data_IF_382293155811
#
_entry.id   IF_382293155811
#
_cell.length_a   1.000
_cell.length_b   1.000
_cell.length_c   1.000
_cell.angle_alpha   90.00
_cell.angle_beta   90.00
_cell.angle_gamma   90.00
#
_symmetry.space_group_name_H-M   'P 1'
#
loop_
_entity.id
_entity.type
_entity.pdbx_description
1 polymer ?
#
# COMPACT_ATOMS: atom_id res chain seq x y z
N UNK A 1 -3.71 10.18 -58.30
CA UNK A 1 -3.97 9.24 -57.68
C UNK A 1 -2.74 8.41 -57.03
N UNK A 2 -2.71 7.76 -55.84
CA UNK A 2 -1.21 7.52 -54.89
C UNK A 2 -0.56 5.83 -56.04
N UNK A 3 0.26 6.14 -55.81
CA UNK A 3 1.23 5.02 -56.57
C UNK A 3 1.06 3.78 -55.81
N UNK A 4 1.22 2.33 -56.22
CA UNK A 4 1.20 1.44 -55.52
C UNK A 4 2.06 1.14 -54.41
N UNK A 5 3.01 1.29 -54.15
CA UNK A 5 4.23 1.49 -53.00
C UNK A 5 3.08 2.33 -52.07
N UNK A 6 2.79 3.71 -52.02
CA UNK A 6 2.36 4.60 -51.32
C UNK A 6 0.58 3.85 -50.70
N UNK A 7 -0.37 3.37 -51.44
CA UNK A 7 -1.10 2.13 -51.15
C UNK A 7 -0.84 1.50 -49.92
N UNK A 8 0.31 0.35 -50.30
CA UNK A 8 0.84 -0.39 -49.38
C UNK A 8 0.86 -0.11 -48.26
N UNK A 9 1.50 1.01 -48.21
CA UNK A 9 2.35 1.69 -47.16
C UNK A 9 1.15 2.22 -46.23
N UNK A 10 0.25 2.70 -46.52
CA UNK A 10 -0.94 3.38 -45.74
C UNK A 10 -1.68 1.79 -45.40
N UNK A 11 -1.88 1.39 -45.93
CA UNK A 11 -2.52 -0.23 -45.55
C UNK A 11 -1.91 -0.88 -44.36
N UNK A 12 -0.64 -0.85 -44.15
CA UNK A 12 0.19 -1.18 -43.32
C UNK A 12 -0.12 -0.49 -42.00
N UNK A 13 0.60 0.95 -42.54
CA UNK A 13 -0.30 1.64 -41.16
C UNK A 13 -1.41 1.69 -40.43
N UNK A 14 -2.38 1.71 -41.27
CA UNK A 14 -3.68 1.59 -40.72
C UNK A 14 -3.54 -0.19 -40.06
N UNK A 15 -2.80 -0.90 -40.41
CA UNK A 15 -2.98 -1.94 -39.36
C UNK A 15 -2.40 -2.51 -38.58
N UNK A 16 -1.54 -1.43 -38.46
CA UNK A 16 -0.45 -1.21 -37.38
C UNK A 16 -1.10 -0.29 -36.43
N UNK A 17 -1.88 0.71 -36.52
CA UNK A 17 -2.67 1.21 -35.86
C UNK A 17 -3.37 0.79 -34.86
N UNK A 18 -4.58 0.03 -35.92
CA UNK A 18 -5.39 -1.07 -35.41
C UNK A 18 -4.36 -1.94 -34.17
N UNK A 19 -3.51 -2.41 -34.83
CA UNK A 19 -3.01 -3.31 -33.46
C UNK A 19 -2.38 -2.64 -32.31
N UNK A 20 -2.13 -1.49 -32.86
CA UNK A 20 -1.57 -0.75 -31.40
C UNK A 20 -2.71 -0.08 -30.73
N UNK A 21 -4.11 0.07 -31.05
CA UNK A 21 -5.26 0.80 -30.41
C UNK A 21 -5.63 -0.72 -30.10
N UNK A 22 -5.83 -1.97 -30.32
CA UNK A 22 -6.03 -2.97 -29.90
C UNK A 22 -4.87 -3.02 -28.56
N UNK A 23 -4.47 -3.25 -28.48
CA UNK A 23 -2.91 -3.28 -27.31
C UNK A 23 -3.44 -1.90 -26.43
N UNK A 24 -3.97 -0.74 -26.34
CA UNK A 24 -3.93 0.12 -25.70
C UNK A 24 -5.25 -0.32 -24.70
N UNK A 25 -6.13 -0.36 -25.74
CA UNK A 25 -7.24 -1.37 -25.07
C UNK A 25 -7.61 -2.56 -23.83
N UNK A 26 -6.73 -3.47 -24.03
CA UNK A 26 -6.79 -4.91 -23.56
C UNK A 26 -5.69 -3.85 -22.59
N UNK A 27 -4.90 -3.17 -22.27
CA UNK A 27 -3.97 -2.39 -20.92
C UNK A 27 -4.88 -2.17 -20.57
N UNK A 28 -5.90 -0.94 -20.95
CA UNK A 28 -6.80 -0.35 -20.10
C UNK A 28 -7.93 -1.14 -19.18
N UNK A 29 -8.35 -2.41 -19.87
CA UNK A 29 -9.51 -3.33 -19.41
C UNK A 29 -8.63 -4.05 -17.92
N UNK A 30 -6.85 -4.23 -18.53
CA UNK A 30 -6.25 -5.15 -17.36
C UNK A 30 -6.01 -4.34 -16.30
N UNK A 31 -5.84 -2.70 -16.43
CA UNK A 31 -5.85 -1.88 -15.53
C UNK A 31 -6.97 -1.13 -14.08
N UNK A 32 -8.33 -2.05 -14.96
CA UNK A 32 -8.95 -1.25 -14.15
C UNK A 32 -9.44 -3.12 -13.97
N UNK A 33 -9.42 -4.06 -14.10
CA UNK A 33 -9.14 -5.35 -13.57
C UNK A 33 -8.58 -5.15 -12.35
N UNK A 34 -7.30 -4.60 -12.23
CA UNK A 34 -5.95 -4.88 -11.07
C UNK A 34 -6.56 -3.83 -10.19
N UNK A 35 -7.92 -2.60 -10.59
CA UNK A 35 -7.73 -1.31 -9.34
C UNK A 35 -9.52 -1.49 -9.01
N UNK A 36 -10.11 -2.64 -8.89
CA UNK A 36 -11.29 -3.28 -8.30
C UNK A 36 -11.31 -3.34 -7.15
N UNK A 37 -10.24 -3.72 -6.75
CA UNK A 37 -10.21 -4.46 -5.16
C UNK A 37 -10.75 -5.71 -4.93
N UNK A 38 -10.57 -6.38 -4.19
CA UNK A 38 -11.18 -7.48 -3.66
C UNK A 38 -12.25 -7.36 -3.14
N UNK A 39 -13.21 -8.37 -3.83
CA UNK A 39 -14.77 -8.67 -3.39
C UNK A 39 -15.24 -8.86 -1.87
N UNK A 40 -16.23 -8.35 -1.25
CA UNK A 40 -16.06 -8.56 -0.41
C UNK A 40 -17.01 -9.92 0.00
N UNK A 41 -16.59 -10.22 0.76
CA UNK A 41 -17.67 -11.51 1.56
C UNK A 41 -17.97 -11.46 3.31
N UNK A 42 -18.87 -11.09 3.73
CA UNK A 42 -19.71 -11.24 4.88
C UNK A 42 -18.89 -12.08 6.10
N UNK A 43 -18.47 -11.55 6.88
CA UNK A 43 -18.11 -12.64 8.38
C UNK A 43 -19.93 -13.84 8.54
N UNK A 44 -19.42 -14.90 8.98
CA UNK A 44 -20.38 -15.43 8.92
C UNK A 44 -20.47 -15.52 11.02
N UNK A 45 -21.52 -15.00 11.32
CA UNK A 45 -21.62 -13.89 12.40
C UNK A 45 -22.26 -15.41 13.82
N UNK A 46 -22.37 -16.64 12.93
CA UNK A 46 -23.04 -17.85 13.88
C UNK A 46 -22.00 -18.64 13.67
N UNK A 47 -20.52 -18.72 13.16
CA UNK A 47 -19.45 -19.26 13.20
C UNK A 47 -18.07 -18.23 13.64
N UNK A 48 -18.53 -17.45 14.92
CA UNK A 48 -16.77 -16.95 14.79
C UNK A 48 -15.87 -17.76 16.00
N UNK A 49 -14.91 -17.36 15.30
CA UNK A 49 -14.02 -18.43 16.09
C UNK A 49 -13.50 -17.34 17.81
N UNK A 50 -13.61 -18.70 18.17
CA UNK A 50 -13.04 -18.22 20.00
C UNK A 50 -11.74 -17.62 19.89
N UNK A 51 -10.72 -18.14 18.97
CA UNK A 51 -9.36 -17.88 19.32
C UNK A 51 -8.89 -16.53 18.48
N UNK A 52 -10.14 -15.70 17.39
CA UNK A 52 -10.05 -14.36 17.28
C UNK A 52 -10.92 -13.12 18.11
N UNK A 53 -10.43 -12.41 18.00
CA UNK A 53 -10.89 -11.02 18.60
C UNK A 53 -11.90 -10.31 17.26
N UNK A 54 -12.77 -9.65 17.59
CA UNK A 54 -13.81 -9.51 16.85
C UNK A 54 -13.52 -7.78 17.44
N UNK A 55 -13.19 -7.16 16.18
CA UNK A 55 -12.99 -5.55 16.88
C UNK A 55 -13.78 -4.53 15.83
N UNK A 56 -13.94 -3.53 15.94
CA UNK A 56 -14.82 -2.44 14.95
C UNK A 56 -13.63 -1.79 14.36
N UNK A 57 -12.27 -1.82 14.95
CA UNK A 57 -11.46 -1.17 14.28
C UNK A 57 -10.12 -2.02 13.59
N UNK A 58 -10.73 -1.04 11.99
CA UNK A 58 -10.20 -1.28 10.69
C UNK A 58 -8.62 -1.49 10.98
N UNK A 59 -8.21 -2.11 9.51
CA UNK A 59 -6.76 -2.60 9.20
C UNK A 59 -7.13 -1.82 7.92
N UNK A 60 -6.06 -1.39 7.58
CA UNK A 60 -5.58 -0.62 5.98
C UNK A 60 -4.27 -1.12 6.27
N UNK A 61 -4.56 -1.67 4.64
CA UNK A 61 -3.71 -2.70 3.64
C UNK A 61 -2.83 -1.30 2.52
N UNK A 62 -1.83 -1.37 2.61
CA UNK A 62 -1.07 -0.29 1.41
C UNK A 62 -0.06 -1.56 0.95
N UNK A 63 -0.50 -1.34 -0.33
CA UNK A 63 0.59 -1.66 -1.46
C UNK A 63 2.13 -1.37 -1.08
N UNK A 64 2.85 -1.98 -1.82
CA UNK A 64 4.31 -1.53 -2.40
C UNK A 64 4.40 -0.63 -3.54
N UNK A 65 5.10 -0.14 -3.93
CA UNK A 65 5.55 0.06 -5.26
C UNK A 65 5.02 -0.87 -6.46
N UNK A 66 4.25 -0.47 -7.38
CA UNK A 66 3.71 -1.18 -8.07
C UNK A 66 2.37 -1.75 -8.11
N UNK A 67 2.02 -2.09 -6.82
CA UNK A 67 1.19 -2.99 -6.59
C UNK A 67 -0.06 -2.54 -6.61
N UNK A 68 -1.21 -3.45 -6.93
CA UNK A 68 -2.56 -3.39 -7.07
C UNK A 68 -3.55 -4.31 -6.16
N UNK A 69 -4.89 -4.68 -6.57
CA UNK A 69 -5.23 -5.67 -6.52
C UNK A 69 -4.93 -6.92 -5.47
N UNK A 70 -3.53 -7.77 -6.57
CA UNK A 70 -2.91 -8.41 -6.77
C UNK A 70 -2.66 -8.52 -5.23
N UNK A 71 -1.76 -7.80 -4.79
CA UNK A 71 -0.74 -7.47 -3.77
C UNK A 71 -1.48 -8.15 -2.61
N UNK A 72 -2.48 -7.86 -2.13
CA UNK A 72 -3.43 -8.71 -1.18
C UNK A 72 -4.82 -8.97 -1.02
N UNK A 73 -5.05 -9.48 -2.46
CA UNK A 73 -6.16 -10.52 -2.45
C UNK A 73 -5.97 -12.15 -1.72
N UNK A 74 -5.07 -12.51 -1.97
CA UNK A 74 -4.52 -14.10 -1.27
C UNK A 74 -5.06 -13.74 -0.01
N UNK A 75 -4.28 -12.69 0.99
CA UNK A 75 -4.39 -12.38 2.18
C UNK A 75 -6.10 -12.08 2.67
N UNK A 76 -6.38 -11.48 1.85
CA UNK A 76 -8.05 -10.94 2.17
C UNK A 76 -9.02 -11.96 2.00
N UNK A 77 -8.67 -12.98 0.71
CA UNK A 77 -9.76 -14.16 0.85
C UNK A 77 -9.27 -14.72 1.65
N UNK A 78 -7.76 -15.28 2.01
CA UNK A 78 -7.89 -16.27 3.11
C UNK A 78 -8.53 -16.04 4.63
N UNK A 79 -8.14 -14.33 4.54
CA UNK A 79 -8.73 -13.56 5.95
C UNK A 79 -10.75 -14.24 6.56
N UNK A 80 -11.18 -13.63 4.70
CA UNK A 80 -12.86 -14.03 4.89
C UNK A 80 -13.08 -15.76 5.12
N UNK A 81 -12.03 -16.42 4.02
CA UNK A 81 -12.65 -17.75 3.75
C UNK A 81 -12.62 -18.68 5.38
N UNK A 82 -11.33 -18.13 6.31
CA UNK A 82 -11.03 -18.40 7.84
C UNK A 82 -11.98 -18.05 8.85
N UNK A 83 -13.14 -16.74 8.21
CA UNK A 83 -13.96 -16.17 8.99
C UNK A 83 -13.08 -15.02 10.39
N UNK A 84 -11.51 -14.48 9.86
CA UNK A 84 -11.15 -14.08 10.65
C UNK A 84 -11.40 -12.63 10.59
N UNK A 85 -11.68 -11.73 9.00
CA UNK A 85 -11.79 -10.89 9.13
C UNK A 85 -12.66 -10.27 7.58
N UNK A 86 -13.36 -9.37 6.99
CA UNK A 86 -13.83 -8.88 5.72
C UNK A 86 -13.36 -7.70 5.08
N UNK A 87 -13.27 -8.09 3.63
CA UNK A 87 -13.14 -6.72 3.14
C UNK A 87 -14.15 -5.82 3.06
N UNK A 88 -14.15 -5.01 3.71
CA UNK A 88 -15.24 -4.10 4.02
C UNK A 88 -15.33 -2.22 3.36
N UNK A 89 -13.87 -1.79 3.02
CA UNK A 89 -13.72 -0.93 1.86
C UNK A 89 -12.95 -0.66 0.91
N UNK A 90 -12.75 -0.36 -0.05
CA UNK A 90 -11.72 0.29 -0.82
C UNK A 90 -11.44 1.13 -1.08
N UNK A 91 -10.34 2.04 -1.05
CA UNK A 91 -10.11 3.42 -1.28
C UNK A 91 -9.28 3.66 -2.11
N UNK A 92 -9.57 4.15 -3.48
CA UNK A 92 -9.12 4.13 -5.05
C UNK A 92 -8.18 5.33 -4.70
N UNK A 93 -7.13 5.60 -4.48
CA UNK A 93 -6.53 7.18 -4.93
C UNK A 93 -5.73 7.80 -6.32
N UNK A 94 -6.68 9.05 -7.07
CA UNK A 94 -5.97 9.37 -7.97
C UNK A 94 -4.17 9.94 -7.99
N UNK A 95 -3.32 10.23 -8.85
CA UNK A 95 -2.10 10.70 -8.90
C UNK A 95 -2.43 12.35 -7.99
N UNK A 96 -3.43 12.67 -8.49
CA UNK A 96 -3.47 14.71 -7.87
C UNK A 96 -4.15 14.35 -6.28
N UNK A 97 -4.31 12.65 -5.74
CA UNK A 97 -4.38 12.88 -4.26
C UNK A 97 -5.96 12.95 -4.19
N UNK A 98 -6.75 12.64 -4.71
CA UNK A 98 -8.36 12.68 -5.41
C UNK A 98 -8.96 10.86 -4.77
N UNK A 99 -9.49 11.08 -3.66
CA UNK A 99 -10.01 9.77 -2.40
C UNK A 99 -11.31 9.50 -3.07
N UNK A 100 -11.22 8.40 -3.56
CA UNK A 100 -12.88 7.73 -3.96
C UNK A 100 -12.58 6.36 -2.75
N UNK A 101 -13.77 6.37 -2.41
CA UNK A 101 -14.09 5.24 -1.24
C UNK A 101 -15.38 4.42 -1.95
N UNK A 102 -15.13 3.43 -2.00
CA UNK A 102 -16.48 2.12 -2.21
C UNK A 102 -16.41 1.11 -0.46
N UNK A 103 -17.74 0.68 -0.47
CA UNK A 103 -17.90 0.00 0.46
C UNK A 103 -18.15 0.89 2.16
N UNK A 104 -18.22 -0.08 2.96
CA UNK A 104 -18.58 1.25 4.47
C UNK A 104 -17.82 -0.03 5.77
N UNK A 105 -17.75 0.77 6.83
CA UNK A 105 -17.03 0.16 8.38
C UNK A 105 -18.44 0.07 9.13
N UNK A 106 -19.58 0.52 8.57
CA UNK A 106 -20.62 0.49 9.34
C UNK A 106 -21.17 -1.11 9.77
N UNK A 107 -21.09 -1.10 11.27
CA UNK A 107 -21.44 -2.65 11.57
C UNK A 107 -20.91 -3.78 11.41
N UNK A 108 -19.41 -3.24 10.61
CA UNK A 108 -18.43 -4.86 10.24
C UNK A 108 -17.26 -4.97 11.17
N UNK A 109 -17.09 -5.79 11.59
CA UNK A 109 -15.92 -6.77 12.78
C UNK A 109 -14.31 -6.69 11.81
N UNK A 110 -13.71 -6.88 12.28
CA UNK A 110 -12.44 -6.66 11.84
C UNK A 110 -11.73 -6.29 10.27
N UNK A 111 -12.97 -5.30 9.72
CA UNK A 111 -12.63 -4.47 8.36
C UNK A 111 -11.88 -4.27 8.00
N UNK A 112 -11.21 -4.94 6.90
CA UNK A 112 -10.31 -4.38 5.60
C UNK A 112 -10.82 -3.61 4.98
N UNK A 113 -9.43 -2.51 5.07
CA UNK A 113 -9.91 -1.35 3.78
C UNK A 113 -8.30 -1.81 3.26
N UNK A 114 -8.50 -1.64 1.85
CA UNK A 114 -7.38 -1.50 0.57
C UNK A 114 -7.10 -0.30 -0.09
N UNK A 115 -6.00 -0.23 0.11
CA UNK A 115 -5.67 0.72 -1.19
C UNK A 115 -5.24 0.26 -2.00
N UNK A 116 -5.75 1.39 -3.04
CA UNK A 116 -5.16 0.73 -4.58
C UNK A 116 -5.17 1.90 -5.11
N UNK A 117 -3.75 2.45 -5.64
CA UNK A 117 -3.56 3.97 -6.55
C UNK A 117 -3.59 4.02 -7.56
N UNK A 118 -4.38 4.63 -8.08
CA UNK A 118 -4.61 4.68 -10.09
C UNK A 118 -2.99 4.77 -10.73
N UNK A 119 -2.02 5.45 -10.46
CA UNK A 119 -0.89 5.15 -10.32
C UNK A 119 0.03 4.86 -9.36
N UNK A 120 0.78 3.39 -9.35
CA UNK A 120 1.59 3.67 -8.51
C UNK A 120 3.40 3.06 -9.04
N UNK A 121 3.67 3.45 -9.67
CA UNK A 121 4.91 3.27 -10.22
C UNK A 121 6.11 4.70 -10.36
N UNK A 122 6.14 5.48 -9.44
CA UNK A 122 6.83 6.80 -8.78
C UNK A 122 8.11 6.06 -8.17
N UNK A 123 9.16 6.76 -8.48
CA UNK A 123 10.89 6.40 -8.18
C UNK A 123 10.73 7.10 -6.84
N UNK A 124 9.78 7.86 -6.63
CA UNK A 124 10.09 8.45 -5.24
C UNK A 124 9.04 8.40 -4.25
N UNK A 125 8.96 8.16 -3.01
CA UNK A 125 8.11 7.58 -1.78
C UNK A 125 6.90 8.96 -1.87
N UNK A 126 7.41 10.18 -1.91
CA UNK A 126 6.22 11.33 -1.64
C UNK A 126 4.72 11.52 -2.67
N UNK A 127 4.95 11.18 -3.62
CA UNK A 127 3.55 11.48 -4.33
C UNK A 127 2.50 10.06 -3.46
N UNK A 128 2.84 9.29 -2.90
CA UNK A 128 2.22 7.80 -2.48
C UNK A 128 2.01 8.56 -0.88
N UNK A 129 3.30 8.99 -0.05
CA UNK A 129 3.06 9.56 1.27
C UNK A 129 1.86 10.63 1.49
N UNK A 130 1.71 11.94 -0.35
CA UNK A 130 0.82 12.62 0.21
C UNK A 130 -0.74 12.10 -0.32
N UNK A 131 -0.67 11.14 -0.96
CA UNK A 131 -1.83 9.95 -1.24
C UNK A 131 -2.53 9.53 -0.20
N UNK A 132 -1.47 8.98 0.27
CA UNK A 132 -1.82 8.51 1.69
C UNK A 132 -2.08 8.95 3.03
N UNK A 133 -1.43 10.11 2.76
CA UNK A 133 -1.89 11.26 4.01
C UNK A 133 -3.48 12.14 3.41
N UNK A 134 -3.78 11.73 2.40
CA UNK A 134 -5.46 12.29 1.88
C UNK A 134 -6.08 11.24 2.58
N UNK A 135 -5.49 9.85 2.10
CA UNK A 135 -6.41 8.92 2.52
C UNK A 135 -6.74 8.49 4.02
N UNK A 136 -5.56 9.00 4.76
CA UNK A 136 -5.62 8.84 6.45
C UNK A 136 -6.85 10.48 7.01
N UNK A 137 -6.80 11.54 6.49
CA UNK A 137 -7.64 12.38 6.53
C UNK A 137 -9.15 12.31 6.33
N UNK A 138 -9.41 11.57 4.78
CA UNK A 138 -10.48 10.98 4.74
C UNK A 138 -11.03 10.21 5.54
N UNK A 139 -10.57 8.93 6.07
CA UNK A 139 -11.37 7.96 6.51
C UNK A 139 -11.36 8.78 8.14
N UNK A 140 -10.45 9.68 8.33
CA UNK A 140 -10.97 9.71 9.52
C UNK A 140 -12.03 11.25 9.82
N UNK A 141 -11.85 12.26 8.60
CA UNK A 141 -13.10 12.94 8.78
C UNK A 141 -14.24 12.63 8.22
N UNK A 142 -14.51 12.00 7.47
CA UNK A 142 -15.77 11.51 6.79
C UNK A 142 -16.31 9.97 6.76
N UNK A 143 -15.42 9.22 7.65
CA UNK A 143 -15.72 8.15 8.00
C UNK A 143 -15.66 8.00 9.45
N UNK A 144 -14.97 8.68 10.32
CA UNK A 144 -14.46 8.67 11.89
C UNK A 144 -14.20 8.08 12.32
N UNK A 145 -12.79 7.54 11.88
CA UNK A 145 -11.88 6.44 11.82
C UNK A 145 -10.74 6.96 12.76
N UNK A 146 -10.98 7.10 14.05
CA UNK A 146 -10.14 6.89 15.53
C UNK A 146 -9.09 6.42 15.80
N UNK A 147 -9.55 5.11 15.87
CA UNK A 147 -8.64 3.16 15.96
C UNK A 147 -8.21 3.08 14.38
N UNK A 148 -7.05 2.74 14.06
CA UNK A 148 -6.82 1.77 12.64
C UNK A 148 -5.76 0.93 13.09
N UNK A 149 -5.66 -0.15 12.42
CA UNK A 149 -4.34 -0.50 12.38
C UNK A 149 -3.73 -0.33 10.50
N UNK A 150 -2.44 -1.02 10.42
CA UNK A 150 -1.88 -0.49 9.57
C UNK A 150 -0.76 -2.39 9.09
N UNK A 151 -1.22 -2.69 7.73
CA UNK A 151 -0.31 -3.83 7.43
C UNK A 151 0.16 -3.15 5.90
N UNK A 152 1.24 -2.87 5.61
CA UNK A 152 1.78 -2.33 4.61
C UNK A 152 3.38 -3.17 4.18
N UNK A 153 3.19 -3.11 2.83
CA UNK A 153 4.25 -4.03 2.27
C UNK A 153 5.03 -3.34 1.45
N UNK A 154 6.60 -3.95 1.59
CA UNK A 154 7.17 -3.01 0.71
C UNK A 154 7.46 -1.72 0.77
N UNK A 155 7.78 -1.00 -0.03
CA UNK A 155 7.78 0.29 -0.06
C UNK A 155 6.31 0.99 0.18
N UNK A 156 5.65 0.31 0.50
CA UNK A 156 4.12 1.30 1.00
C UNK A 156 4.28 0.83 2.15
N UNK A 157 5.59 0.43 3.18
CA UNK A 157 5.78 0.97 4.49
C UNK A 157 6.66 2.04 4.70
N UNK A 158 7.69 2.63 3.84
CA UNK A 158 8.25 3.62 3.46
C UNK A 158 7.78 4.61 3.56
N UNK A 159 6.01 4.51 2.85
CA UNK A 159 5.51 5.69 2.84
C UNK A 159 4.38 6.22 3.93
N UNK A 160 4.11 4.93 4.45
CA UNK A 160 3.63 5.10 5.75
C UNK A 160 4.29 5.77 6.92
N UNK A 161 5.20 4.98 6.93
CA UNK A 161 6.63 5.64 8.18
C UNK A 161 6.77 7.66 7.94
N UNK A 162 6.61 7.68 5.96
CA UNK A 162 6.76 9.15 6.15
C UNK A 162 5.55 10.08 6.41
N UNK A 163 4.40 9.29 6.27
CA UNK A 163 3.36 9.81 6.42
C UNK A 163 2.96 10.00 8.00
N UNK A 164 3.35 9.12 8.36
CA UNK A 164 2.94 9.06 10.09
C UNK A 164 4.21 9.92 10.92
N UNK A 165 5.40 9.85 10.65
CA UNK A 165 6.65 10.64 11.03
C UNK A 165 6.03 12.33 11.02
N UNK A 166 5.97 12.49 10.00
CA UNK A 166 5.96 13.87 9.46
C UNK A 166 4.66 14.65 9.73
N UNK A 167 3.45 13.77 9.91
CA UNK A 167 2.14 14.29 10.47
C UNK A 167 1.44 14.15 12.25
N UNK A 168 2.45 14.83 12.50
CA UNK A 168 1.36 15.17 13.97
C UNK A 168 0.07 15.61 14.40
N UNK A 169 -0.52 15.91 13.40
CA UNK A 169 -1.73 16.05 13.93
C UNK A 169 -2.16 14.99 13.55
N UNK A 170 -2.30 13.95 12.54
CA UNK A 170 -2.68 12.45 12.06
C UNK A 170 -1.94 11.64 13.58
N UNK A 171 -1.35 11.86 14.21
CA UNK A 171 -0.76 10.82 15.08
C UNK A 171 -2.06 11.29 16.64
N UNK A 172 -2.11 12.75 16.66
CA UNK A 172 -3.32 13.05 17.45
C UNK A 172 -5.00 12.69 17.48
N UNK A 173 -4.95 12.34 15.94
CA UNK A 173 -6.23 12.35 15.57
C UNK A 173 -6.60 10.95 15.23
N UNK A 174 -5.42 10.18 15.21
CA UNK A 174 -6.06 8.66 14.73
C UNK A 174 -4.85 7.74 15.75
N UNK A 175 -5.45 6.52 16.23
CA UNK A 175 -4.28 6.07 17.37
C UNK A 175 -4.57 4.87 16.40
N UNK A 176 -3.02 4.94 15.94
CA UNK A 176 -2.65 3.57 15.37
C UNK A 176 -2.16 2.62 16.59
N UNK A 177 -3.06 1.61 16.34
CA UNK A 177 -2.83 0.66 17.28
C UNK A 177 -1.58 -0.52 17.04
N UNK A 178 -1.84 -1.57 15.69
CA UNK A 178 -1.36 -2.33 15.04
C UNK A 178 -0.27 -1.97 14.06
N UNK A 179 0.68 -2.08 13.35
CA UNK A 179 1.75 -1.54 12.69
C UNK A 179 2.26 -3.01 11.94
N UNK A 180 2.11 -3.43 11.26
CA UNK A 180 2.69 -4.50 10.92
C UNK A 180 3.29 -4.14 9.29
N UNK A 181 4.46 -4.14 8.97
CA UNK A 181 5.68 -3.50 8.03
C UNK A 181 5.79 -5.17 7.32
N UNK A 182 5.79 -5.41 6.53
CA UNK A 182 5.57 -6.66 5.56
C UNK A 182 7.11 -6.11 4.77
N UNK A 183 8.47 -6.92 4.83
CA UNK A 183 9.39 -6.34 3.92
C UNK A 183 9.77 -4.97 3.50
N UNK A 184 9.50 -3.96 4.40
CA UNK A 184 9.64 -2.81 4.31
C UNK A 184 11.13 -2.27 3.95
N UNK A 185 11.87 -1.74 2.78
CA UNK A 185 12.87 -1.35 3.31
C UNK A 185 13.44 0.24 3.63
N UNK A 186 13.34 -0.16 5.29
CA UNK A 186 13.65 1.13 6.17
C UNK A 186 14.84 1.49 5.59
N UNK A 187 16.11 1.39 4.90
CA UNK A 187 17.39 1.29 4.54
C UNK A 187 17.68 1.78 3.08
N UNK A 188 16.97 1.60 2.43
CA UNK A 188 16.72 1.39 0.83
C UNK A 188 15.52 2.70 0.43
N UNK A 189 16.56 2.98 -0.43
CA UNK A 189 15.23 4.20 -1.37
C UNK A 189 15.45 3.81 -2.84
N UNK A 190 14.70 4.31 -3.48
CA UNK A 190 14.43 4.50 -4.51
C UNK A 190 14.12 5.24 -5.50
N UNK A 191 15.20 6.64 -4.39
CA UNK A 191 14.66 7.65 -5.27
C UNK A 191 16.45 7.94 -6.11
N UNK A 192 16.01 9.22 -6.71
CA UNK A 192 17.51 9.29 -7.99
C UNK A 192 18.51 8.95 -7.88
N UNK A 193 18.86 8.97 -6.68
CA UNK A 193 20.53 9.02 -5.94
C UNK A 193 20.88 7.49 -5.72
N UNK A 194 19.65 6.75 -5.85
CA UNK A 194 19.87 5.21 -5.64
C UNK A 194 20.98 4.58 -6.78
N UNK A 195 21.94 4.27 -6.86
CA UNK A 195 22.60 3.36 -7.75
C UNK A 195 22.48 1.89 -7.39
N UNK A 196 21.70 1.25 -8.59
CA UNK A 196 21.61 -0.55 -7.97
C UNK A 196 22.85 -0.89 -8.43
N UNK A 197 23.48 -1.78 -7.79
CA UNK A 197 24.70 -1.75 -8.02
C UNK A 197 24.78 -3.51 -6.93
N UNK A 198 25.01 -4.43 -6.82
CA UNK A 198 25.31 -5.63 -6.20
C UNK A 198 26.00 -5.19 -4.66
N UNK A 199 26.18 -4.00 -4.70
CA UNK A 199 26.60 -3.81 -3.08
C UNK A 199 25.49 -2.94 -2.36
N UNK A 200 24.25 -2.69 -2.90
CA UNK A 200 23.14 -2.03 -2.84
C UNK A 200 22.74 -1.95 -1.08
N UNK A 201 22.84 -2.76 -0.24
CA UNK A 201 22.21 -2.47 0.55
C UNK A 201 23.48 -2.22 1.85
N UNK A 202 24.56 -1.53 1.70
CA UNK A 202 25.60 -1.22 2.40
C UNK A 202 25.31 0.56 2.80
N UNK A 203 24.98 1.54 2.05
CA UNK A 203 24.17 2.74 2.52
C UNK A 203 23.34 3.44 1.29
N UNK A 204 21.97 4.05 1.84
CA UNK A 204 21.91 4.49 0.79
C UNK A 204 22.39 5.93 1.14
N UNK A 205 22.45 6.84 -0.23
CA UNK A 205 23.29 8.18 0.11
C UNK A 205 21.61 9.34 0.12
N UNK A 206 20.82 8.67 -0.38
CA UNK A 206 19.56 9.55 0.21
C UNK A 206 19.73 10.39 1.27
N UNK A 207 19.65 11.47 1.61
CA UNK A 207 19.34 12.37 2.65
C UNK A 207 18.06 12.38 3.32
N UNK A 208 17.02 12.05 2.37
CA UNK A 208 15.78 12.10 2.74
C UNK A 208 15.63 10.53 3.75
N UNK A 209 15.90 9.79 2.96
CA UNK A 209 16.19 7.93 3.43
C UNK A 209 16.93 8.69 5.07
N UNK A 210 18.06 8.87 5.28
CA UNK A 210 19.02 9.10 5.98
C UNK A 210 17.83 9.70 7.20
N UNK A 211 17.11 11.00 6.72
CA UNK A 211 16.03 11.68 8.00
C UNK A 211 15.60 10.44 8.28
N UNK A 212 14.46 9.96 7.46
CA UNK A 212 13.57 9.11 7.70
C UNK A 212 14.21 7.90 9.10
N UNK A 213 15.07 7.12 8.83
CA UNK A 213 16.14 6.41 10.11
C UNK A 213 16.51 7.26 10.88
N UNK A 214 17.35 8.56 11.08
CA UNK A 214 16.96 9.07 12.40
C UNK A 214 15.68 9.59 13.07
N UNK A 215 14.79 9.55 12.10
CA UNK A 215 13.47 10.14 12.57
C UNK A 215 12.63 8.73 13.27
N UNK A 216 12.88 7.47 12.93
CA UNK A 216 12.26 6.13 13.45
C UNK A 216 13.64 5.69 14.41
N UNK A 217 14.58 5.95 14.54
CA UNK A 217 15.36 5.94 15.97
C UNK A 217 15.14 6.81 16.69
N UNK A 218 14.38 8.08 16.73
CA UNK A 218 14.27 8.70 17.62
C UNK A 218 12.72 8.62 17.97
N UNK A 219 11.79 7.92 16.96
CA UNK A 219 10.62 7.72 17.11
C UNK A 219 10.39 6.86 18.56
N UNK A 220 8.89 7.41 19.21
CA UNK A 220 8.62 6.77 20.41
C UNK A 220 7.00 6.78 20.33
N UNK A 221 6.88 5.53 20.23
CA UNK A 221 5.50 4.93 19.86
C UNK A 221 4.46 5.16 20.80
N UNK A 222 3.23 5.40 20.76
CA UNK A 222 2.39 5.35 21.92
C UNK A 222 2.23 4.12 22.47
N UNK A 223 2.22 4.64 24.01
CA UNK A 223 2.37 2.89 24.79
C UNK A 223 1.08 1.81 24.66
N UNK A 224 0.37 1.97 23.56
CA UNK A 224 -0.44 0.95 23.16
C UNK A 224 -0.21 0.81 21.56
N UNK A 225 0.86 1.10 21.37
CA UNK A 225 1.35 0.77 19.67
C UNK A 225 2.18 0.03 19.71
N UNK A 226 1.72 -1.21 18.95
CA UNK A 226 2.48 -2.32 18.89
C UNK A 226 3.23 -2.34 17.14
N UNK A 227 4.52 -2.60 16.46
CA UNK A 227 4.77 -2.58 15.64
C UNK A 227 5.69 -3.93 15.50
N UNK A 228 5.36 -4.61 14.50
CA UNK A 228 5.98 -5.58 13.64
C UNK A 228 6.39 -5.51 12.70
N UNK A 229 7.29 -5.90 12.86
CA UNK A 229 8.73 -5.81 11.42
C UNK A 229 8.94 -6.96 10.87
N UNK A 230 8.18 -7.46 9.94
CA UNK A 230 8.32 -9.18 9.19
C UNK A 230 9.28 -8.72 7.90
N UNK A 231 10.32 -9.83 7.95
CA UNK A 231 11.54 -10.02 6.89
C UNK A 231 11.63 -11.47 6.71
N UNK A 232 12.01 -11.41 5.25
CA UNK A 232 11.91 -12.64 4.94
C UNK A 232 13.77 -12.90 5.86
N UNK A 233 14.08 -14.15 5.56
CA UNK A 233 15.85 -14.68 5.42
C UNK A 233 16.03 -14.59 4.37
N UNK A 234 17.08 -13.37 4.03
CA UNK A 234 18.22 -13.42 2.67
C UNK A 234 19.29 -13.99 3.48
N UNK A 235 20.11 -14.87 2.97
CA UNK A 235 21.74 -15.14 3.62
C UNK A 235 22.39 -14.02 4.08
N UNK A 236 21.93 -12.77 3.97
CA UNK A 236 22.94 -11.48 4.86
C UNK A 236 21.87 -10.98 5.55
N UNK A 237 21.72 -11.31 6.73
CA UNK A 237 21.07 -10.96 8.11
C UNK A 237 21.53 -9.95 8.77
N UNK A 238 22.87 -9.58 8.42
CA UNK A 238 23.38 -9.20 9.57
C UNK A 238 23.35 -7.19 9.81
N UNK A 239 22.40 -6.83 9.00
CA UNK A 239 22.19 -5.36 8.56
C UNK A 239 20.93 -4.78 8.11
N UNK A 240 19.84 -5.55 8.62
CA UNK A 240 18.38 -4.84 8.95
C UNK A 240 18.37 -4.17 10.12
N UNK A 241 18.00 -2.49 9.94
CA UNK A 241 18.03 -1.65 10.77
C UNK A 241 16.81 -2.02 11.88
N UNK A 242 16.95 -3.23 13.13
CA UNK A 242 16.01 -2.95 14.03
C UNK A 242 15.21 -2.25 14.62
N UNK A 243 14.06 -2.16 14.40
CA UNK A 243 13.43 -1.13 14.91
C UNK A 243 13.46 -1.46 16.11
N UNK A 244 13.93 -0.88 17.04
CA UNK A 244 13.53 -1.07 19.03
C UNK A 244 12.15 -1.81 19.47
N UNK A 245 12.17 -3.07 19.83
CA UNK A 245 11.03 -3.76 20.06
C UNK A 245 11.01 -3.27 21.13
N UNK A 246 9.78 -2.56 21.68
CA UNK A 246 9.45 -2.53 23.10
C UNK A 246 9.71 -3.73 23.55
N UNK A 247 10.58 -3.79 24.54
CA UNK A 247 11.24 -5.21 25.83
C UNK A 247 9.55 -5.02 26.61
N UNK A 248 9.18 -6.10 26.23
CA UNK A 248 7.81 -6.07 27.71
C UNK A 248 9.02 -6.62 28.89
N UNK A 249 9.66 -6.00 29.47
CA UNK A 249 9.67 -6.68 31.05
C UNK A 249 8.09 -6.29 32.17
#
# INVERSE_FOLDING_TARGET
>A
MLNKKQLVIKIVLKRVWYLVFGIIIIAMAVQLYLLRGTPSQPLNMHQLRSDVSYTDTPTLLIPGQGGNTITFNTFIKRAQNENIAQSAMVVRVSPTGQVRVKGSLKGQKNPLIQILYDWNYNVSFKPQMHQLTQVLIVLHQRYHVKRLNIVAHSYGGTEFLHAYLSNQRLQKEIAFQKIVLLGVPVEESFGTNTKYTAWLFKKSRDAEFKQLLRQVKKARFAKNEAVYNIMGKEADQKRMARFPTSSRK
#
